data_IF_108189494906
#
_entry.id   IF_108189494906
#
_cell.length_a   1.000
_cell.length_b   1.000
_cell.length_c   1.000
_cell.angle_alpha   90.00
_cell.angle_beta   90.00
_cell.angle_gamma   90.00
#
_symmetry.space_group_name_H-M   'P 1'
#
loop_
_entity.id
_entity.type
_entity.pdbx_description
1 polymer ?
#
# COMPACT_ATOMS: atom_id res chain seq x y z
N UNK A 1 14.78 6.98 14.43
CA UNK A 1 14.17 7.21 15.59
C UNK A 1 14.87 8.28 16.67
N UNK A 2 15.81 8.71 16.59
CA UNK A 2 16.70 9.86 17.46
C UNK A 2 16.62 11.26 16.63
N UNK A 3 16.89 11.04 15.50
CA UNK A 3 16.59 12.47 14.53
C UNK A 3 15.06 12.81 14.90
N UNK A 4 14.35 11.75 14.38
CA UNK A 4 12.74 11.99 14.92
C UNK A 4 12.09 12.64 15.97
N UNK A 5 12.80 12.49 17.22
CA UNK A 5 12.56 12.59 18.61
C UNK A 5 12.64 14.01 18.28
N UNK A 6 14.40 14.40 17.84
CA UNK A 6 15.03 15.87 18.02
C UNK A 6 13.91 17.19 17.64
N UNK A 7 13.48 16.66 15.94
CA UNK A 7 12.90 16.87 14.99
C UNK A 7 11.30 17.41 16.04
N UNK A 8 10.61 16.85 17.02
CA UNK A 8 9.81 16.46 17.64
C UNK A 8 9.80 17.03 18.98
N UNK A 9 11.00 18.14 19.02
CA UNK A 9 10.81 18.37 20.08
C UNK A 9 11.36 17.96 21.85
N UNK A 10 11.96 16.76 21.32
CA UNK A 10 11.78 15.39 22.67
C UNK A 10 10.45 14.98 22.90
N UNK A 11 9.40 14.96 22.12
CA UNK A 11 7.97 14.80 22.79
C UNK A 11 7.61 13.21 21.28
N UNK A 12 7.38 12.36 22.09
CA UNK A 12 6.74 11.24 21.63
C UNK A 12 5.82 11.54 20.93
N UNK A 13 4.80 12.52 20.72
CA UNK A 13 3.72 12.68 20.02
C UNK A 13 3.68 14.46 20.00
N UNK A 14 2.74 14.83 19.02
CA UNK A 14 3.05 16.15 18.20
C UNK A 14 1.58 16.80 17.81
N UNK A 15 0.98 17.24 18.36
CA UNK A 15 -0.74 17.45 18.16
C UNK A 15 -0.58 18.34 16.78
N UNK A 16 -1.43 17.86 15.69
CA UNK A 16 -1.19 18.50 14.64
C UNK A 16 -2.15 19.82 14.94
N UNK A 17 -1.46 21.16 14.69
CA UNK A 17 -2.33 22.40 14.85
C UNK A 17 -3.52 22.76 14.10
N UNK A 18 -4.43 23.50 14.61
CA UNK A 18 -5.55 24.11 13.77
C UNK A 18 -5.72 24.53 12.29
N UNK A 19 -4.25 24.66 12.09
CA UNK A 19 -3.93 25.43 10.25
C UNK A 19 -3.59 24.04 9.30
N UNK A 20 -3.43 22.68 9.79
CA UNK A 20 -3.39 21.35 9.34
C UNK A 20 -3.72 21.68 7.70
N UNK A 21 -3.23 20.87 7.04
CA UNK A 21 -3.64 20.66 5.61
C UNK A 21 -5.12 20.17 5.25
N UNK A 22 -5.35 19.03 6.21
CA UNK A 22 -7.11 19.01 6.53
C UNK A 22 -7.98 20.40 6.67
N UNK A 23 -7.71 20.90 7.77
CA UNK A 23 -8.48 21.95 7.85
C UNK A 23 -8.74 22.69 6.58
N UNK A 24 -7.57 23.19 5.87
CA UNK A 24 -7.69 24.07 4.51
C UNK A 24 -8.41 23.59 3.62
N UNK A 25 -8.12 22.08 3.78
CA UNK A 25 -9.20 21.09 2.12
C UNK A 25 -10.50 21.09 3.23
N UNK A 26 -11.10 20.76 4.30
CA UNK A 26 -12.13 20.83 4.59
C UNK A 26 -12.62 22.06 4.74
N UNK A 27 -12.30 23.32 4.37
CA UNK A 27 -12.55 24.73 3.62
C UNK A 27 -13.28 24.93 2.57
N UNK A 28 -12.49 24.07 2.24
CA UNK A 28 -12.62 24.28 0.27
C UNK A 28 -14.37 23.49 0.14
N UNK A 29 -14.72 22.41 1.01
CA UNK A 29 -16.15 22.06 0.99
C UNK A 29 -17.26 23.01 1.63
N UNK A 30 -18.64 22.75 1.19
CA UNK A 30 -19.51 23.83 1.71
C UNK A 30 -19.34 22.92 3.50
N UNK A 31 -20.40 24.12 4.48
CA UNK A 31 -20.13 23.55 5.34
C UNK A 31 -21.57 23.32 6.30
N UNK A 32 -22.46 22.63 5.50
CA UNK A 32 -23.56 21.49 5.33
C UNK A 32 -23.23 20.15 5.45
N UNK A 33 -21.77 20.03 4.92
CA UNK A 33 -21.12 18.18 4.96
C UNK A 33 -20.78 17.56 6.15
N UNK A 34 -20.72 16.40 6.15
CA UNK A 34 -20.31 15.73 7.31
C UNK A 34 -19.03 15.95 6.91
N UNK A 35 -18.01 16.02 8.20
CA UNK A 35 -16.91 15.96 8.17
C UNK A 35 -15.93 14.27 7.30
N UNK A 36 -16.59 13.37 7.85
CA UNK A 36 -16.48 12.36 7.60
C UNK A 36 -16.99 11.81 5.92
N UNK A 37 -17.67 12.18 5.35
CA UNK A 37 -17.96 11.92 3.92
C UNK A 37 -17.07 12.95 3.32
N UNK A 38 -16.75 14.04 3.76
CA UNK A 38 -15.69 15.48 2.94
C UNK A 38 -14.09 14.29 3.39
N UNK A 39 -13.87 13.48 4.35
CA UNK A 39 -12.39 12.69 4.10
C UNK A 39 -12.59 11.99 3.51
N UNK A 40 -13.77 10.81 3.24
CA UNK A 40 -13.44 10.15 2.06
C UNK A 40 -13.62 10.46 1.01
N UNK A 41 -14.11 11.35 0.23
CA UNK A 41 -13.67 12.54 -0.99
C UNK A 41 -12.52 12.79 -1.07
N UNK A 42 -12.26 13.50 -0.09
CA UNK A 42 -10.65 13.51 -0.30
C UNK A 42 -9.52 12.63 -0.44
N UNK A 43 -9.62 11.46 0.44
CA UNK A 43 -9.09 10.19 0.04
C UNK A 43 -9.01 9.68 -1.12
N UNK A 44 -10.33 9.42 -1.73
CA UNK A 44 -10.83 9.00 -2.97
C UNK A 44 -9.64 10.01 -4.28
N UNK A 45 -9.91 11.89 -3.86
CA UNK A 45 -9.43 12.34 -5.17
C UNK A 45 -7.87 12.02 -4.65
N UNK A 46 -7.45 12.24 -3.64
CA UNK A 46 -5.58 11.82 -3.48
C UNK A 46 -5.20 10.95 -4.16
N UNK A 47 -5.91 9.72 -3.79
CA UNK A 47 -5.71 8.47 -4.63
C UNK A 47 -5.88 8.34 -6.01
N UNK A 48 -6.43 8.81 -6.64
CA UNK A 48 -7.23 8.76 -7.99
C UNK A 48 -5.46 9.56 -8.55
N UNK A 49 -5.10 10.69 -8.01
CA UNK A 49 -4.25 11.86 -8.60
C UNK A 49 -3.19 10.67 -8.54
N UNK A 50 -2.78 10.46 -7.67
CA UNK A 50 -1.98 9.49 -7.30
C UNK A 50 -1.28 8.51 -8.03
N UNK A 51 -2.81 7.54 -8.33
CA UNK A 51 -3.10 6.70 -9.52
C UNK A 51 -2.59 7.60 -10.85
N UNK A 52 -3.09 8.40 -11.04
CA UNK A 52 -2.98 9.13 -12.68
C UNK A 52 -0.95 9.28 -12.79
N UNK A 53 -0.88 10.04 -11.88
CA UNK A 53 0.64 10.58 -11.09
C UNK A 53 1.81 9.68 -11.71
N UNK A 54 1.43 8.28 -11.16
CA UNK A 54 2.10 7.10 -11.25
C UNK A 54 1.97 6.23 -12.53
N UNK A 55 0.70 6.33 -12.92
CA UNK A 55 0.77 5.61 -14.27
C UNK A 55 1.27 6.60 -15.56
N UNK A 56 0.75 8.20 -15.75
CA UNK A 56 1.95 8.63 -16.37
C UNK A 56 3.10 8.35 -16.44
N UNK A 57 3.88 8.77 -15.21
CA UNK A 57 5.32 8.60 -14.53
C UNK A 57 5.81 6.93 -15.14
N UNK A 58 5.11 5.85 -14.91
CA UNK A 58 5.78 4.60 -15.08
C UNK A 58 5.27 4.12 -17.01
N UNK A 59 4.48 5.12 -17.83
CA UNK A 59 4.32 5.15 -19.00
C UNK A 59 5.73 6.16 -19.90
N UNK A 60 6.71 6.81 -18.93
CA UNK A 60 7.70 7.25 -19.79
C UNK A 60 8.87 6.43 -19.66
N UNK A 61 10.15 6.65 -20.24
CA UNK A 61 11.72 6.01 -20.78
C UNK A 61 11.79 5.25 -19.60
N UNK A 62 11.88 6.73 -18.36
CA UNK A 62 12.25 5.95 -16.85
C UNK A 62 11.83 4.90 -16.22
N UNK A 63 10.11 5.66 -16.44
CA UNK A 63 9.50 4.35 -15.38
C UNK A 63 9.43 2.59 -16.00
N UNK A 64 9.58 2.86 -17.96
CA UNK A 64 9.87 1.74 -18.31
C UNK A 64 11.16 0.55 -17.82
N UNK A 65 12.22 2.01 -17.82
CA UNK A 65 13.18 1.49 -17.70
C UNK A 65 13.13 0.75 -16.13
N UNK A 66 13.23 1.25 -15.03
CA UNK A 66 12.67 1.17 -13.86
C UNK A 66 12.10 -0.22 -13.91
N UNK A 67 10.71 -0.60 -14.20
CA UNK A 67 10.18 -1.57 -14.42
C UNK A 67 11.13 -2.95 -15.03
N UNK A 68 12.11 -2.77 -16.19
CA UNK A 68 12.40 -3.79 -16.61
C UNK A 68 13.59 -4.16 -15.92
N UNK A 69 14.06 -2.91 -15.21
CA UNK A 69 15.18 -3.78 -13.88
C UNK A 69 14.85 -4.71 -13.10
N UNK A 70 13.67 -3.79 -12.19
CA UNK A 70 12.84 -4.71 -11.55
C UNK A 70 12.39 -5.84 -12.29
N UNK A 71 12.28 -6.56 -13.17
CA UNK A 71 11.56 -7.85 -13.92
C UNK A 71 12.71 -8.67 -14.34
N UNK A 72 13.93 -7.84 -14.81
CA UNK A 72 14.96 -9.17 -15.04
C UNK A 72 16.18 -7.83 -15.42
N UNK A 73 17.58 -7.86 -14.15
CA UNK A 73 18.11 -6.58 -14.10
C UNK A 73 18.89 -7.52 -14.92
N UNK A 74 19.70 -8.57 -15.49
CA UNK A 74 20.67 -8.52 -16.71
C UNK A 74 20.45 -8.32 -17.90
N UNK A 75 18.92 -8.84 -18.08
CA UNK A 75 18.61 -8.18 -19.58
C UNK A 75 18.77 -6.97 -19.83
N UNK A 76 18.12 -5.67 -18.58
CA UNK A 76 18.10 -4.43 -18.64
C UNK A 76 19.50 -3.73 -18.51
N UNK A 77 20.78 -4.59 -18.15
CA UNK A 77 21.69 -4.09 -18.39
C UNK A 77 22.56 -4.85 -19.82
N UNK A 78 21.74 -5.48 -20.06
CA UNK A 78 21.81 -6.08 -21.41
C UNK A 78 22.15 -4.93 -22.27
N UNK A 79 20.60 -4.88 -21.96
CA UNK A 79 20.03 -3.39 -22.91
C UNK A 79 20.92 -1.94 -22.64
N UNK A 80 22.20 -1.91 -22.10
CA UNK A 80 22.34 -0.80 -21.90
C UNK A 80 21.62 0.61 -20.63
N UNK A 81 20.86 -0.33 -19.81
CA UNK A 81 19.93 0.46 -19.26
C UNK A 81 21.25 0.29 -17.95
N UNK A 82 21.73 1.44 -17.25
CA UNK A 82 21.69 1.58 -15.89
C UNK A 82 21.13 1.57 -14.68
N UNK A 83 21.31 -0.20 -13.97
CA UNK A 83 20.31 -0.41 -13.34
C UNK A 83 20.75 0.11 -12.35
N UNK A 84 21.67 0.39 -11.51
CA UNK A 84 22.06 1.23 -10.28
C UNK A 84 21.37 2.56 -10.21
N UNK A 85 21.13 3.08 -11.39
CA UNK A 85 20.31 4.72 -10.90
C UNK A 85 19.26 4.12 -10.85
N UNK A 86 18.76 3.44 -11.72
CA UNK A 86 17.13 3.10 -11.71
C UNK A 86 16.73 2.57 -10.24
N UNK A 87 17.60 1.81 -10.12
CA UNK A 87 16.85 1.01 -8.38
C UNK A 87 17.02 2.38 -7.29
N UNK A 88 17.89 2.95 -7.67
CA UNK A 88 17.91 4.64 -6.61
C UNK A 88 16.50 5.51 -6.81
N UNK A 89 16.40 5.53 -7.80
CA UNK A 89 15.40 6.24 -8.35
C UNK A 89 13.86 5.10 -8.00
N UNK A 90 13.90 3.94 -8.14
CA UNK A 90 13.02 3.51 -7.66
C UNK A 90 12.63 3.80 -6.22
N UNK A 91 13.61 3.35 -5.37
CA UNK A 91 13.51 3.99 -3.81
C UNK A 91 13.35 5.05 -3.52
N UNK A 92 14.00 5.84 -4.56
CA UNK A 92 13.30 7.38 -3.86
C UNK A 92 11.91 7.55 -4.01
N UNK A 93 11.47 7.05 -5.09
CA UNK A 93 9.92 7.17 -5.21
C UNK A 93 9.50 6.45 -4.11
N UNK A 94 9.20 5.57 -3.88
CA UNK A 94 9.24 4.02 -2.77
C UNK A 94 8.96 5.65 -1.53
N UNK A 95 10.44 5.33 -1.26
CA UNK A 95 10.35 6.57 -0.12
C UNK A 95 9.65 8.08 0.00
N UNK A 96 9.11 8.33 -1.09
CA UNK A 96 8.44 9.64 -1.38
C UNK A 96 6.90 9.37 -0.52
N UNK A 97 6.31 8.02 -1.43
CA UNK A 97 5.34 7.75 -1.27
C UNK A 97 5.14 7.58 0.24
N UNK A 98 5.80 6.55 0.81
CA UNK A 98 5.61 6.43 1.74
C UNK A 98 5.33 7.55 3.13
N UNK A 99 6.67 8.60 3.02
CA UNK A 99 6.43 9.77 3.36
C UNK A 99 4.95 10.81 3.24
N UNK A 100 4.25 10.70 2.15
CA UNK A 100 3.31 11.11 1.58
C UNK A 100 2.12 10.25 2.56
N UNK A 101 1.90 9.43 2.15
CA UNK A 101 1.09 8.23 2.93
C UNK A 101 1.05 8.49 4.91
N UNK A 102 2.26 8.60 5.31
CA UNK A 102 2.38 8.74 6.61
C UNK A 102 1.63 9.83 7.02
N UNK A 103 2.24 11.51 6.32
CA UNK A 103 1.58 12.82 6.34
C UNK A 103 0.20 12.74 6.37
N UNK A 104 -0.34 11.70 5.95
CA UNK A 104 -2.14 12.14 5.33
C UNK A 104 -2.38 11.24 6.25
N UNK A 105 -1.95 10.05 6.86
CA UNK A 105 -2.86 9.25 8.21
C UNK A 105 -2.41 10.22 9.36
N UNK A 106 -1.18 10.87 9.53
CA UNK A 106 -1.42 11.40 10.80
C UNK A 106 -2.56 12.81 10.82
N UNK A 107 -2.49 13.27 9.50
CA UNK A 107 -3.59 14.55 9.58
C UNK A 107 -5.05 14.37 9.42
N UNK A 108 -5.31 13.06 8.70
CA UNK A 108 -6.61 12.37 8.64
C UNK A 108 -7.39 11.59 9.64
N UNK A 109 -6.03 10.75 9.92
CA UNK A 109 -7.10 9.64 10.77
C UNK A 109 -6.33 10.26 12.50
N UNK A 110 -5.44 10.09 12.89
CA UNK A 110 -4.79 10.45 14.01
C UNK A 110 -5.24 11.86 14.61
N UNK A 111 -4.97 12.81 13.89
CA UNK A 111 -4.51 14.76 13.85
C UNK A 111 -3.82 14.89 15.23
N UNK A 112 -3.01 13.89 14.96
CA UNK A 112 -1.66 13.88 15.60
C UNK A 112 0.09 12.96 15.01
N UNK A 113 0.61 13.58 14.90
CA UNK A 113 2.25 12.82 14.82
C UNK A 113 2.95 11.80 15.80
N UNK A 114 2.72 10.50 15.73
CA UNK A 114 3.33 9.57 16.53
C UNK A 114 4.94 8.76 16.41
N UNK A 115 5.66 8.91 17.06
CA UNK A 115 7.41 8.37 16.70
C UNK A 115 6.87 6.99 16.09
N UNK A 116 6.20 6.40 16.74
CA UNK A 116 6.13 5.11 16.25
C UNK A 116 4.63 4.77 15.47
N UNK A 117 4.42 5.47 14.60
CA UNK A 117 2.92 5.45 13.77
C UNK A 117 3.05 4.24 12.64
N UNK A 118 4.31 4.15 12.16
CA UNK A 118 4.76 3.42 11.05
C UNK A 118 4.95 2.29 11.55
N UNK A 119 5.05 1.59 12.61
CA UNK A 119 5.01 0.27 13.24
C UNK A 119 3.98 -0.67 12.72
N UNK A 120 4.10 -1.77 11.86
CA UNK A 120 2.88 -2.43 11.87
C UNK A 120 2.64 -1.93 10.34
N UNK A 121 2.47 -1.02 9.66
CA UNK A 121 1.72 -0.25 8.64
C UNK A 121 2.17 -1.62 7.14
N UNK A 122 3.83 -1.86 7.59
CA UNK A 122 4.77 -2.46 6.66
C UNK A 122 3.73 -3.89 6.35
N UNK A 123 2.80 -4.64 7.42
CA UNK A 123 1.97 -5.53 7.40
C UNK A 123 1.28 -5.64 6.83
N UNK A 124 0.29 -4.63 6.73
CA UNK A 124 -0.69 -4.03 6.54
C UNK A 124 -0.98 -3.65 5.61
N UNK A 125 -0.01 -2.91 4.63
CA UNK A 125 0.15 -2.42 3.36
C UNK A 125 0.14 -3.86 2.74
N UNK A 126 1.47 -4.79 3.24
CA UNK A 126 1.91 -6.20 2.01
C UNK A 126 0.24 -6.83 1.84
N UNK A 127 -0.03 -6.90 3.40
CA UNK A 127 -1.49 -7.96 3.33
C UNK A 127 -2.29 -6.99 1.91
N UNK A 128 -3.09 -5.32 2.11
CA UNK A 128 -3.54 -5.33 1.43
C UNK A 128 -3.00 -5.47 -0.46
N UNK A 129 -1.78 -5.46 -0.66
CA UNK A 129 -1.02 -5.73 -2.07
C UNK A 129 -1.25 -6.97 -2.18
N UNK A 130 -1.59 -7.75 -1.67
CA UNK A 130 -1.52 -9.40 -2.03
C UNK A 130 -3.28 -9.83 -1.93
N UNK A 131 -4.31 -9.34 -0.86
CA UNK A 131 -5.10 -9.20 -1.25
C UNK A 131 -5.78 -8.49 -3.20
N UNK A 132 -5.50 -8.00 -3.34
CA UNK A 132 -5.39 -7.10 -4.14
C UNK A 132 -4.99 -7.93 -5.60
N UNK A 133 -3.58 -8.50 -5.52
CA UNK A 133 -3.49 -9.51 -6.44
C UNK A 133 -4.27 -10.38 -6.33
N UNK A 134 -4.48 -11.82 -5.41
CA UNK A 134 -5.09 -12.48 -5.42
C UNK A 134 -6.58 -12.75 -5.57
N UNK A 135 -6.90 -11.25 -5.62
CA UNK A 135 -8.81 -11.14 -6.28
C UNK A 135 -8.97 -10.61 -7.31
N UNK A 136 -8.03 -9.66 -8.09
CA UNK A 136 -7.89 -9.16 -9.38
C UNK A 136 -7.16 -9.59 -10.13
N UNK A 137 -6.10 -10.02 -9.89
CA UNK A 137 -5.17 -10.28 -11.26
C UNK A 137 -5.07 -12.26 -11.25
N UNK A 138 -6.09 -12.14 -12.46
CA UNK A 138 -5.95 -13.15 -13.01
C UNK A 138 -5.29 -13.59 -14.09
N UNK A 139 -5.12 -12.64 -14.99
CA UNK A 139 -4.08 -12.25 -16.08
C UNK A 139 -3.60 -11.38 -16.31
N UNK A 140 -2.79 -11.08 -17.40
CA UNK A 140 -1.78 -9.83 -17.47
C UNK A 140 -2.69 -8.79 -18.15
N UNK A 141 -2.82 -7.72 -17.56
CA UNK A 141 -3.81 -6.88 -17.29
C UNK A 141 -2.73 -5.38 -17.27
N UNK A 142 -3.65 -4.21 -17.62
CA UNK A 142 -2.67 -2.97 -17.59
C UNK A 142 -2.32 -2.56 -16.38
N UNK A 143 -1.06 -1.99 -16.47
CA UNK A 143 -0.08 -1.42 -15.04
C UNK A 143 -1.37 -0.88 -14.23
N UNK A 144 -2.38 0.27 -14.53
CA UNK A 144 -3.08 0.87 -14.06
C UNK A 144 -4.09 0.09 -13.33
N UNK A 145 -4.81 -1.04 -13.51
CA UNK A 145 -5.32 -1.91 -13.50
C UNK A 145 -4.86 -2.34 -11.83
N UNK A 146 -2.77 -2.91 -12.17
CA UNK A 146 -2.95 -3.44 -10.80
C UNK A 146 -2.82 -2.05 -9.58
N UNK A 147 -2.67 -0.73 -9.78
CA UNK A 147 -2.62 0.31 -9.26
C UNK A 147 -3.85 0.42 -8.26
N UNK A 148 -4.63 0.19 -9.19
CA UNK A 148 -6.35 -0.29 -8.66
C UNK A 148 -6.71 -0.93 -8.17
N UNK A 149 -6.21 -1.88 -7.90
CA UNK A 149 -6.45 -3.60 -7.15
C UNK A 149 -5.65 -3.40 -5.99
N UNK A 150 -4.45 -2.97 -5.83
CA UNK A 150 -4.33 -2.27 -4.91
C UNK A 150 -4.79 -1.86 -3.69
N UNK A 151 -5.72 -0.76 -4.78
CA UNK A 151 -6.24 0.50 -3.46
C UNK A 151 -7.69 -0.41 -3.00
N UNK A 152 -8.66 -1.06 -3.86
CA UNK A 152 -9.27 -2.12 -3.53
C UNK A 152 -8.91 -3.02 -2.44
N UNK A 153 -7.94 -3.99 -2.54
CA UNK A 153 -6.79 -4.73 -1.69
C UNK A 153 -6.74 -4.21 -0.05
N UNK A 154 -6.53 -3.02 0.14
CA UNK A 154 -6.52 -2.10 0.83
C UNK A 154 -8.22 -2.24 1.81
N UNK A 155 -9.29 -1.51 0.62
CA UNK A 155 -10.14 -1.28 1.17
C UNK A 155 -10.79 -2.35 1.87
N UNK A 156 -10.68 -3.90 0.98
CA UNK A 156 -11.15 -4.98 1.84
C UNK A 156 -10.46 -5.40 3.17
N UNK A 157 -8.80 -5.05 3.08
CA UNK A 157 -8.76 -5.24 4.34
C UNK A 157 -9.15 -4.43 5.64
N UNK A 158 -9.13 -3.33 4.88
CA UNK A 158 -9.78 -2.87 6.31
C UNK A 158 -11.07 -2.88 6.67
N UNK A 159 -12.13 -3.47 6.02
CA UNK A 159 -13.18 -3.76 5.94
C UNK A 159 -13.57 -5.35 6.72
N UNK A 160 -12.38 -6.27 6.78
CA UNK A 160 -12.41 -6.91 7.42
C UNK A 160 -11.92 -7.10 8.97
N UNK A 161 -10.97 -6.49 9.04
CA UNK A 161 -10.45 -6.08 10.02
C UNK A 161 -11.59 -5.21 11.14
N UNK A 162 -12.20 -3.79 10.26
CA UNK A 162 -13.67 -3.52 11.02
C UNK A 162 -14.48 -4.02 11.41
N UNK A 163 -14.72 -5.22 10.82
CA UNK A 163 -15.60 -6.77 11.03
C UNK A 163 -15.33 -7.27 12.09
N UNK A 164 -13.91 -7.80 12.07
CA UNK A 164 -13.17 -8.19 13.50
C UNK A 164 -13.44 -7.78 14.76
N UNK A 165 -13.37 -6.32 14.58
CA UNK A 165 -13.37 -5.33 15.90
C UNK A 165 -15.19 -5.41 16.64
N UNK A 166 -16.11 -5.64 15.67
CA UNK A 166 -17.77 -5.69 15.75
C UNK A 166 -17.93 -6.65 17.09
N UNK A 167 -17.03 -7.79 16.52
CA UNK A 167 -17.53 -9.17 17.53
C UNK A 167 -16.92 -9.15 19.09
N UNK A 168 -18.07 -9.16 19.81
CA UNK A 168 -18.06 -9.28 21.77
C UNK A 168 -17.10 -10.07 21.89
N UNK A 169 -15.99 -9.44 22.46
CA UNK A 169 -14.59 -10.31 23.36
C UNK A 169 -13.38 -9.97 22.59
N UNK A 170 -13.29 -9.52 21.47
CA UNK A 170 -11.96 -9.04 21.14
C UNK A 170 -11.47 -7.64 21.86
N UNK A 171 -10.47 -7.46 22.32
CA UNK A 171 -9.82 -6.53 22.76
C UNK A 171 -8.74 -5.81 21.78
N UNK A 172 -8.11 -4.75 22.01
CA UNK A 172 -7.70 -3.53 21.16
C UNK A 172 -5.64 -4.31 20.50
N UNK A 173 -5.37 -5.26 21.82
CA UNK A 173 -4.70 -5.81 21.79
C UNK A 173 -4.50 -7.32 20.66
N UNK A 174 -5.17 -7.95 20.82
CA UNK A 174 -6.27 -9.24 19.77
C UNK A 174 -5.41 -8.63 18.40
N UNK A 175 -5.51 -7.34 18.05
CA UNK A 175 -5.78 -6.79 16.33
C UNK A 175 -4.44 -7.36 15.76
N UNK A 176 -3.07 -7.44 16.42
CA UNK A 176 -2.16 -7.65 16.16
C UNK A 176 -2.24 -9.36 16.12
N UNK A 177 -2.98 -10.03 16.52
CA UNK A 177 -2.83 -11.62 16.15
C UNK A 177 -3.89 -11.81 15.13
N UNK A 178 -4.77 -10.63 15.06
CA UNK A 178 -5.72 -11.17 14.15
C UNK A 178 -5.28 -10.86 12.74
N UNK A 179 -4.44 -9.61 12.55
CA UNK A 179 -3.47 -9.06 11.42
C UNK A 179 -2.72 -10.26 10.75
N UNK A 180 -1.99 -10.89 11.55
CA UNK A 180 -0.89 -12.05 11.71
C UNK A 180 -1.64 -12.81 11.01
N UNK A 181 -3.13 -14.01 11.20
CA UNK A 181 -3.27 -14.43 10.99
C UNK A 181 -3.81 -13.78 9.50
N UNK A 182 -4.47 -12.61 9.41
CA UNK A 182 -5.36 -12.14 8.08
C UNK A 182 -4.22 -12.62 6.56
N UNK A 183 -2.89 -11.87 7.56
CA UNK A 183 -1.40 -12.10 6.40
C UNK A 183 -1.06 -13.29 6.24
N UNK A 184 -1.10 -14.13 7.35
CA UNK A 184 -0.82 -15.60 6.97
C UNK A 184 -1.90 -16.43 5.74
N UNK A 185 -3.07 -16.00 6.00
CA UNK A 185 -3.85 -16.91 5.12
C UNK A 185 -4.04 -15.98 3.78
N UNK A 186 -3.31 -14.69 3.58
CA UNK A 186 -3.48 -13.93 1.94
C UNK A 186 -1.81 -14.46 1.33
N UNK A 187 -1.10 -14.98 2.49
CA UNK A 187 0.37 -15.12 1.31
C UNK A 187 -0.06 -16.73 1.43
N UNK A 188 -0.80 -17.82 2.31
CA UNK A 188 -0.77 -18.33 1.82
C UNK A 188 -1.32 -19.07 0.41
N UNK A 189 -2.64 -18.33 -0.16
CA UNK A 189 -3.69 -18.30 -1.30
C UNK A 189 -2.66 -18.55 -2.00
N UNK A 190 -1.62 -17.78 -2.51
CA UNK A 190 -0.89 -18.06 -3.41
C UNK A 190 0.35 -19.00 -3.54
N UNK A 191 0.45 -19.23 -2.81
CA UNK A 191 1.83 -20.22 -2.51
C UNK A 191 0.97 -22.00 -2.71
N UNK A 192 -0.11 -22.19 -2.34
CA UNK A 192 -1.18 -23.14 -2.58
C UNK A 192 -1.29 -22.75 -4.05
N UNK A 193 -1.90 -22.12 -4.65
CA UNK A 193 -2.13 -22.48 -6.21
C UNK A 193 -1.26 -22.45 -6.98
N UNK A 194 -0.05 -22.01 -6.37
CA UNK A 194 1.01 -21.79 -7.01
C UNK A 194 1.45 -23.89 -6.71
N UNK A 195 1.60 -24.36 -5.79
CA UNK A 195 2.00 -25.73 -5.65
C UNK A 195 0.74 -26.70 -6.07
N UNK A 196 -0.27 -26.25 -6.47
CA UNK A 196 -1.65 -27.17 -6.83
C UNK A 196 -1.29 -27.02 -8.33
N UNK A 197 -1.14 -26.04 -9.03
CA UNK A 197 -0.40 -25.94 -10.51
C UNK A 197 0.57 -26.99 -11.02
N UNK A 198 1.64 -26.92 -9.99
CA UNK A 198 3.04 -27.58 -10.00
C UNK A 198 2.58 -29.34 -10.31
N UNK A 199 1.99 -29.61 -9.66
CA UNK A 199 1.53 -30.83 -8.64
C UNK A 199 0.46 -31.32 -10.23
N UNK A 200 -0.26 -30.58 -10.49
CA UNK A 200 -1.21 -30.84 -11.62
C UNK A 200 -0.16 -31.12 -13.11
N UNK A 201 0.59 -29.68 -13.33
CA UNK A 201 1.63 -30.54 -14.65
C UNK A 201 2.35 -31.64 -13.97
N UNK A 202 2.74 -32.33 -12.68
CA UNK A 202 3.35 -33.09 -13.02
C UNK A 202 2.72 -34.83 -13.12
N UNK A 203 1.33 -34.32 -12.53
CA UNK A 203 0.55 -35.65 -13.03
C UNK A 203 0.32 -35.47 -14.34
N UNK A 204 0.16 -34.87 -15.15
CA UNK A 204 -0.20 -34.70 -16.83
C UNK A 204 0.80 -35.13 -17.58
N UNK A 205 2.38 -35.21 -17.28
CA UNK A 205 3.57 -35.77 -17.32
C UNK A 205 3.82 -37.09 -16.92
N UNK A 206 3.04 -37.48 -16.20
CA UNK A 206 3.47 -39.42 -15.73
C UNK A 206 2.06 -40.07 -16.64
N UNK A 207 1.04 -39.26 -16.86
CA UNK A 207 0.40 -39.95 -17.82
C UNK A 207 0.12 -40.39 -19.43
N UNK A 208 0.97 -39.74 -19.83
CA UNK A 208 1.66 -39.22 -21.31
C UNK A 208 3.13 -39.98 -21.32
N UNK A 209 3.45 -41.13 -20.71
CA UNK A 209 4.71 -42.08 -20.75
C UNK A 209 4.10 -43.30 -20.60
#
# INVERSE_FOLDING_TARGET
YSVNIRIMDDKATVAIAGNSVKHIILKLFPANMNPNIATIIVGVIVSAVLIALLYLFFGTELGCAIRATGSNMKMARALGINTDWMIILGLMISNALIALSGSLIAQFDYGSALVNMGQGTIVIGLASVIIGEVIFIHKERSFAFKLTAVIIGAIIYRTIIALALTIKGFKATDLKLITAIIVAIALAIPVFKTKISFMRHKSANKQGR
#
